data_IF_924396637115
#
_entry.id   IF_924396637115
#
_cell.length_a   1.000
_cell.length_b   1.000
_cell.length_c   1.000
_cell.angle_alpha   90.00
_cell.angle_beta   90.00
_cell.angle_gamma   90.00
#
_symmetry.space_group_name_H-M   'P 1'
#
loop_
_entity.id
_entity.type
_entity.pdbx_description
1 polymer ?
#
# COMPACT_ATOMS: atom_id res chain seq x y z
N UNK A 1 15.84 -2.08 -7.96
CA UNK A 1 15.24 -1.13 -7.45
C UNK A 1 14.51 -0.73 -6.30
N UNK A 2 14.12 0.73 -6.15
CA UNK A 2 14.38 1.72 -4.73
C UNK A 2 13.24 1.74 -4.67
N UNK A 3 12.20 0.81 -4.46
CA UNK A 3 10.55 1.24 -4.45
C UNK A 3 9.77 0.23 -4.27
N UNK A 4 8.06 0.66 -4.20
CA UNK A 4 7.30 -0.61 -3.84
C UNK A 4 6.83 -1.13 -5.04
N UNK A 5 6.84 -2.43 -4.74
CA UNK A 5 6.40 -3.83 -6.17
C UNK A 5 4.91 -3.93 -5.29
N UNK A 6 3.87 -3.81 -5.87
CA UNK A 6 2.72 -4.61 -5.40
C UNK A 6 2.39 -5.17 -6.73
N UNK A 7 2.19 -6.36 -6.29
CA UNK A 7 1.63 -7.37 -7.22
C UNK A 7 0.33 -8.74 -6.85
N UNK A 8 -0.47 -9.21 -7.12
CA UNK A 8 -1.67 -9.93 -7.28
C UNK A 8 -1.08 -11.44 -7.49
N UNK A 9 -1.20 -11.89 -6.27
CA UNK A 9 -0.74 -13.40 -6.04
C UNK A 9 -2.14 -14.31 -5.61
N UNK A 10 -2.65 -14.91 -6.50
CA UNK A 10 -4.21 -15.65 -6.33
C UNK A 10 -5.00 -14.65 -5.62
N UNK A 11 -5.64 -14.74 -4.57
CA UNK A 11 -6.75 -14.05 -3.49
C UNK A 11 -5.79 -12.75 -2.49
N UNK A 12 -4.28 -12.60 -2.54
CA UNK A 12 -3.63 -11.80 -2.12
C UNK A 12 -2.91 -10.60 -2.39
N UNK A 13 -3.27 -10.10 -2.38
CA UNK A 13 -1.78 -8.59 -2.84
C UNK A 13 -0.66 -8.81 -1.95
N UNK A 14 0.70 -9.00 -2.71
CA UNK A 14 1.64 -9.22 -1.84
C UNK A 14 2.91 -7.71 -2.30
N UNK A 15 2.84 -6.96 -1.75
CA UNK A 15 3.91 -5.66 -1.22
C UNK A 15 5.41 -6.22 -0.97
N UNK A 16 6.24 -5.30 -1.82
CA UNK A 16 7.13 -5.61 -1.95
C UNK A 16 8.14 -4.43 -1.86
N UNK A 17 9.16 -4.17 -0.92
CA UNK A 17 9.85 -3.08 -0.33
C UNK A 17 11.04 -3.48 0.24
N UNK A 18 12.67 -3.70 -0.53
CA UNK A 18 14.09 -3.89 -0.30
C UNK A 18 13.63 -5.45 0.54
N UNK A 19 14.05 -5.92 1.88
CA UNK A 19 13.76 -6.97 2.53
C UNK A 19 12.48 -7.05 3.40
N UNK A 20 11.35 -6.22 3.17
CA UNK A 20 10.18 -6.21 3.53
C UNK A 20 8.96 -6.90 2.35
N UNK A 21 8.38 -7.87 2.62
CA UNK A 21 7.32 -8.88 2.22
C UNK A 21 5.81 -8.27 2.96
N UNK A 22 5.08 -7.93 2.48
CA UNK A 22 3.30 -8.13 3.15
C UNK A 22 2.71 -8.64 2.12
N UNK A 23 1.56 -9.58 2.70
CA UNK A 23 0.79 -10.04 2.10
C UNK A 23 -0.69 -9.51 2.88
N UNK A 24 -1.54 -9.07 2.12
CA UNK A 24 -2.80 -8.89 2.42
C UNK A 24 -4.26 -9.68 1.37
N UNK A 25 -5.14 -9.82 2.08
CA UNK A 25 -6.27 -10.53 1.28
C UNK A 25 -6.81 -9.38 0.73
N UNK A 26 -7.02 -10.02 -0.55
CA UNK A 26 -7.88 -8.97 -1.34
C UNK A 26 -8.95 -8.40 -0.84
N UNK A 27 -10.02 -9.83 -0.09
CA UNK A 27 -11.34 -9.60 0.56
C UNK A 27 -11.40 -9.21 1.71
N UNK A 28 -9.78 -8.49 2.45
CA UNK A 28 -9.90 -7.42 3.69
C UNK A 28 -9.39 -6.44 3.20
N UNK A 29 -9.17 -6.08 2.42
CA UNK A 29 -8.79 -4.76 1.96
C UNK A 29 -10.29 -3.66 1.64
N UNK A 30 -10.63 -3.05 2.26
CA UNK A 30 -11.81 -2.15 2.44
C UNK A 30 -11.80 -0.86 1.56
N UNK A 31 -10.07 0.15 1.47
CA UNK A 31 -10.18 0.80 1.10
C UNK A 31 -8.46 1.33 0.86
N UNK A 32 -8.32 2.21 -0.59
CA UNK A 32 -7.23 2.31 -0.98
C UNK A 32 -7.54 3.70 -1.36
N UNK A 33 -6.49 4.81 -1.24
CA UNK A 33 -6.13 6.00 -1.05
C UNK A 33 -5.09 6.50 -1.20
N UNK A 34 -4.65 8.07 -1.43
CA UNK A 34 -3.90 8.76 -1.61
C UNK A 34 -4.03 9.37 -0.30
N UNK A 35 -2.82 9.44 0.76
CA UNK A 35 -3.03 10.12 1.97
C UNK A 35 -2.04 11.27 2.22
N UNK A 36 -3.18 12.63 1.99
CA UNK A 36 -2.26 13.42 2.27
C UNK A 36 -2.45 14.30 3.25
N UNK A 37 -2.40 13.50 4.89
CA UNK A 37 -1.75 13.81 5.70
C UNK A 37 -0.16 13.70 6.07
N UNK A 38 0.40 14.76 7.36
CA UNK A 38 1.34 14.58 7.06
C UNK A 38 2.47 13.65 8.18
N UNK A 39 3.18 12.41 7.70
CA UNK A 39 3.44 10.90 8.35
C UNK A 39 2.83 9.99 7.91
N UNK A 40 1.49 10.41 7.56
CA UNK A 40 0.19 9.43 7.56
C UNK A 40 -0.63 8.40 8.61
N UNK A 41 -1.49 8.74 8.65
CA UNK A 41 -2.70 8.52 9.59
C UNK A 41 -3.53 6.94 9.55
N UNK A 42 -3.77 6.09 10.10
CA UNK A 42 -3.48 6.61 11.53
C UNK A 42 -2.10 5.76 11.84
N UNK A 43 -1.43 6.28 13.51
CA UNK A 43 -0.54 6.05 13.88
C UNK A 43 -0.27 4.29 14.20
N UNK A 44 -0.97 3.67 14.19
CA UNK A 44 -0.62 2.19 14.28
C UNK A 44 -1.05 1.61 13.30
N UNK A 45 -0.25 2.27 11.99
CA UNK A 45 -0.44 1.75 10.80
C UNK A 45 1.22 1.18 10.30
N UNK A 46 0.66 0.28 9.57
CA UNK A 46 2.22 -0.67 9.11
C UNK A 46 2.61 0.20 8.00
N UNK A 47 4.21 0.55 8.71
CA UNK A 47 4.77 1.57 7.35
C UNK A 47 5.52 0.86 6.59
N UNK A 48 5.25 1.29 5.01
CA UNK A 48 6.25 0.43 4.05
C UNK A 48 6.99 1.21 3.20
N UNK A 49 8.27 1.44 3.40
CA UNK A 49 9.31 2.24 2.18
C UNK A 49 9.70 3.21 3.26
N UNK A 50 10.00 4.33 2.82
CA UNK A 50 10.96 5.15 2.78
C UNK A 50 9.81 6.45 3.45
N UNK A 51 9.61 6.54 4.54
CA UNK A 51 9.17 7.59 5.06
C UNK A 51 9.49 8.97 4.97
N UNK A 52 10.67 9.10 5.10
CA UNK A 52 11.58 10.48 5.34
C UNK A 52 12.28 10.67 4.15
N UNK A 53 11.89 10.53 2.03
CA UNK A 53 12.71 9.97 1.28
C UNK A 53 11.36 10.14 0.05
N UNK A 54 10.20 10.19 0.16
CA UNK A 54 9.42 10.25 -0.61
C UNK A 54 8.31 10.95 0.12
N UNK A 55 7.62 12.15 -1.15
CA UNK A 55 6.41 12.92 -1.20
C UNK A 55 5.01 12.16 -0.93
N UNK A 56 4.81 10.65 -1.67
CA UNK A 56 3.48 10.19 -1.83
C UNK A 56 3.42 9.25 -0.89
N UNK A 57 1.83 8.74 -0.56
CA UNK A 57 1.63 8.03 0.70
C UNK A 57 0.45 7.82 -0.18
N UNK A 58 0.08 6.24 0.00
CA UNK A 58 -0.63 5.64 -0.14
C UNK A 58 -1.25 4.59 1.03
N UNK A 59 -2.49 5.03 1.54
CA UNK A 59 -3.49 4.11 2.46
C UNK A 59 -3.58 2.87 2.36
N UNK A 60 -3.89 1.82 2.26
CA UNK A 60 -4.51 0.44 2.52
C UNK A 60 -5.26 0.63 3.84
N UNK A 61 -6.42 0.43 3.58
CA UNK A 61 -7.08 0.02 4.99
C UNK A 61 -7.65 -1.62 4.69
N UNK A 62 -7.61 -2.30 5.59
CA UNK A 62 -7.90 -3.86 6.07
C UNK A 62 -9.66 -3.39 7.07
N UNK A 63 -9.64 -4.95 6.82
CA UNK A 63 -10.92 -5.12 8.18
C UNK A 63 -10.35 -4.84 9.43
N UNK A 64 -8.85 -5.12 9.49
CA UNK A 64 -7.76 -5.53 11.04
C UNK A 64 -7.21 -4.35 11.08
N UNK A 65 -6.40 -3.64 9.89
CA UNK A 65 -5.02 -3.07 9.98
C UNK A 65 -4.95 -1.72 9.10
N UNK A 66 -4.37 -1.08 9.08
CA UNK A 66 -4.20 0.15 8.32
C UNK A 66 -2.74 -0.16 7.91
N UNK A 67 -2.51 0.48 6.32
CA UNK A 67 -0.95 0.20 5.97
C UNK A 67 -0.93 1.36 5.40
N UNK A 68 0.69 1.72 5.33
CA UNK A 68 1.27 3.30 4.36
C UNK A 68 2.07 2.86 3.85
N UNK A 69 2.03 3.06 2.16
CA UNK A 69 2.95 2.84 1.17
C UNK A 69 3.69 4.26 1.13
N UNK A 70 5.08 4.22 1.17
CA UNK A 70 5.59 5.50 1.10
C UNK A 70 6.40 5.35 -0.33
N UNK A 71 6.23 6.02 -1.44
CA UNK A 71 6.25 5.94 -2.76
C UNK A 71 6.62 7.04 -3.45
N UNK A 72 7.73 7.49 -4.85
CA UNK A 72 7.65 8.57 -5.79
C UNK A 72 6.64 7.83 -6.85
N UNK A 73 5.52 7.18 -6.98
CA UNK A 73 5.09 6.66 -8.14
C UNK A 73 3.75 6.31 -7.71
N UNK A 74 2.93 7.09 -6.63
CA UNK A 74 1.66 6.56 -6.09
C UNK A 74 0.56 6.37 -7.64
N UNK A 75 0.56 7.30 -8.54
CA UNK A 75 0.03 7.13 -9.36
C UNK A 75 -0.38 5.60 -10.11
N UNK A 76 0.76 5.01 -10.07
CA UNK A 76 1.21 3.22 -11.00
C UNK A 76 0.96 2.77 -9.63
N UNK A 77 1.35 2.71 -9.01
CA UNK A 77 0.87 1.59 -8.01
C UNK A 77 -0.38 1.70 -7.25
N UNK A 78 -1.30 2.52 -6.85
CA UNK A 78 -2.60 2.98 -6.70
C UNK A 78 -3.27 2.30 -8.20
N UNK A 79 -3.13 2.43 -9.23
CA UNK A 79 -3.71 2.34 -10.28
C UNK A 79 -3.68 0.24 -10.26
N UNK A 80 -2.43 0.09 -9.81
CA UNK A 80 -2.33 -1.50 -9.80
C UNK A 80 -3.28 -2.25 -8.62
N UNK A 81 -3.04 -1.28 -7.66
CA UNK A 81 -3.50 -2.11 -6.01
C UNK A 81 -5.67 -1.94 -6.41
N UNK A 82 -5.82 -0.54 -7.15
CA UNK A 82 -7.12 -0.57 -7.73
C UNK A 82 -7.55 -1.71 -8.82
N UNK A 83 -6.86 -1.95 -9.54
CA UNK A 83 -7.01 -3.07 -10.69
C UNK A 83 -7.47 -4.52 -10.18
N UNK A 84 -6.72 -4.96 -8.48
CA UNK A 84 -6.80 -6.12 -8.08
C UNK A 84 -7.78 -6.03 -7.29
N UNK A 85 -8.34 -4.60 -6.83
CA UNK A 85 -9.73 -4.83 -5.78
C UNK A 85 -10.69 -4.37 -7.03
N UNK A 86 -11.15 -3.65 -7.95
CA UNK A 86 -12.07 -3.67 -9.10
C UNK A 86 -12.68 -5.04 -9.21
N UNK A 87 -12.42 -6.24 -9.17
CA UNK A 87 -12.96 -7.42 -9.23
C UNK A 87 -13.20 -7.96 -8.43
N UNK A 88 -14.27 -7.51 -7.04
CA UNK A 88 -14.53 -8.17 -6.33
C UNK A 88 -15.65 -7.88 -6.34
#
# INVERSE_FOLDING_TARGET
MIGIDAKKENDNVVIRHQFTKIEIPVLDITEVKLDDTYGGEPKEAIRVGIPYGTTDRIAIKTKNSSYILYTTNYVAVMNKLNSFIKGK
#
